data_IF_308223850709
#
_entry.id   IF_308223850709
#
_cell.length_a   1.000
_cell.length_b   1.000
_cell.length_c   1.000
_cell.angle_alpha   90.00
_cell.angle_beta   90.00
_cell.angle_gamma   90.00
#
_symmetry.space_group_name_H-M   'P 1'
#
loop_
_entity.id
_entity.type
_entity.pdbx_description
1 polymer ?
#
# COMPACT_ATOMS: atom_id res chain seq x y z
N UNK A 1 1.40 -6.34 21.02
CA UNK A 1 -0.27 -6.23 20.53
C UNK A 1 0.10 -5.99 18.92
N UNK A 2 -0.03 -7.14 18.23
CA UNK A 2 0.14 -6.57 16.96
C UNK A 2 -0.72 -5.57 16.39
N UNK A 3 -0.39 -4.59 15.55
CA UNK A 3 -0.87 -3.63 15.21
C UNK A 3 -1.12 -3.70 13.58
N UNK A 4 -1.90 -2.86 12.44
CA UNK A 4 -2.22 -3.02 11.07
C UNK A 4 -2.76 -2.06 10.77
N UNK A 5 -2.28 -1.01 9.78
CA UNK A 5 -2.65 -0.34 9.14
C UNK A 5 -3.44 -0.14 7.55
N UNK A 6 -4.50 -0.52 7.22
CA UNK A 6 -4.99 -0.66 6.16
C UNK A 6 -5.14 0.23 4.88
N UNK A 7 -4.00 0.61 4.05
CA UNK A 7 -4.86 1.81 2.98
C UNK A 7 -4.88 1.47 2.10
N UNK A 8 -6.44 2.00 1.33
CA UNK A 8 -7.21 1.16 0.32
C UNK A 8 -6.69 2.92 -1.15
N UNK A 9 -6.67 1.93 -2.43
CA UNK A 9 -6.67 2.28 -3.62
C UNK A 9 -7.50 3.66 -4.02
N UNK A 10 -7.13 4.28 -5.10
CA UNK A 10 -8.10 4.80 -6.12
C UNK A 10 -9.38 4.68 -6.10
N UNK A 11 -10.49 5.33 -6.29
CA UNK A 11 -11.89 5.09 -6.31
C UNK A 11 -12.82 4.46 -4.94
N UNK A 12 -12.05 3.90 -4.34
CA UNK A 12 -12.14 2.52 -3.55
C UNK A 12 -12.67 3.66 -2.09
N UNK A 13 -14.08 2.66 -2.22
CA UNK A 13 -15.15 3.42 -0.78
C UNK A 13 -15.50 1.89 0.54
N UNK A 14 -14.43 1.06 0.51
CA UNK A 14 -14.43 0.00 1.08
C UNK A 14 -15.27 -0.92 1.02
N UNK A 15 -15.73 -1.37 -0.67
CA UNK A 15 -16.79 -1.97 -0.81
C UNK A 15 -16.92 -3.40 -0.30
N UNK A 16 -18.03 -3.82 0.20
CA UNK A 16 -18.09 -5.31 0.32
C UNK A 16 -17.72 -6.56 -0.25
N UNK A 17 -17.02 -7.04 -0.03
CA UNK A 17 -15.86 -8.42 -0.68
C UNK A 17 -15.06 -8.06 -1.27
N UNK A 18 -14.32 -7.04 -1.39
CA UNK A 18 -12.87 -6.20 -1.32
C UNK A 18 -11.71 -7.69 -0.33
N UNK A 19 -10.94 -7.79 -0.50
CA UNK A 19 -9.93 -8.48 -0.31
C UNK A 19 -9.63 -7.20 1.17
N UNK A 20 -9.44 -6.08 0.99
CA UNK A 20 -8.74 -5.42 1.99
C UNK A 20 -9.94 -5.49 3.63
N UNK A 21 -10.82 -5.28 2.88
CA UNK A 21 -12.32 -5.47 4.32
C UNK A 21 -12.20 -6.81 4.89
N UNK A 22 -11.83 -7.89 3.86
CA UNK A 22 -11.49 -9.09 4.25
C UNK A 22 -10.71 -9.70 4.99
N UNK A 23 -9.31 -8.83 4.74
CA UNK A 23 -8.22 -8.97 5.68
C UNK A 23 -8.22 -8.19 6.96
N UNK A 24 -9.37 -7.01 6.87
CA UNK A 24 -9.46 -6.00 8.27
C UNK A 24 -9.76 -7.02 9.29
N UNK A 25 -11.12 -7.71 8.82
CA UNK A 25 -11.54 -8.75 9.44
C UNK A 25 -11.15 -10.05 10.08
N UNK A 26 -9.93 -10.59 9.31
CA UNK A 26 -9.61 -11.72 9.74
C UNK A 26 -8.56 -11.39 10.75
N UNK A 27 -7.58 -10.31 10.28
CA UNK A 27 -6.78 -9.89 11.61
C UNK A 27 -7.42 -9.23 12.75
N UNK A 28 -8.75 -8.85 12.43
CA UNK A 28 -9.13 -8.55 13.89
C UNK A 28 -9.87 -9.49 14.49
N UNK A 29 -10.61 -10.55 13.71
CA UNK A 29 -10.75 -12.25 14.43
C UNK A 29 -9.30 -12.69 15.01
N UNK A 30 -7.76 -12.48 14.87
CA UNK A 30 -7.01 -13.11 15.21
C UNK A 30 -6.99 -12.19 16.56
N UNK A 31 -7.38 -11.48 16.72
CA UNK A 31 -7.26 -10.47 17.63
C UNK A 31 -6.05 -9.13 17.74
N UNK A 32 -5.72 -9.01 16.54
CA UNK A 32 -5.10 -8.05 16.15
C UNK A 32 -6.07 -6.67 16.30
N UNK A 33 -5.11 -5.24 16.41
CA UNK A 33 -5.52 -3.94 16.20
C UNK A 33 -5.18 -3.72 15.00
N UNK A 34 -6.87 -3.53 14.04
CA UNK A 34 -6.86 -2.93 12.79
C UNK A 34 -7.37 -1.74 13.21
N UNK A 35 -6.39 -0.48 12.33
CA UNK A 35 -7.22 0.35 11.01
C UNK A 35 -6.78 0.45 9.97
N UNK A 36 -8.48 0.85 9.47
CA UNK A 36 -8.78 0.69 8.07
C UNK A 36 -9.70 2.00 7.67
N UNK A 37 -8.95 3.25 7.50
CA UNK A 37 -9.25 4.75 7.25
C UNK A 37 -10.65 4.68 5.85
N UNK A 38 -11.52 5.41 5.88
CA UNK A 38 -11.69 6.08 4.62
C UNK A 38 -10.25 7.19 4.48
N UNK A 39 -9.99 6.95 3.34
CA UNK A 39 -8.93 7.75 2.79
C UNK A 39 -9.88 9.19 2.25
N UNK A 40 -9.17 10.45 2.20
CA UNK A 40 -10.43 11.49 1.96
C UNK A 40 -10.44 11.86 0.09
N UNK A 41 -11.81 11.99 -0.08
CA UNK A 41 -12.07 12.09 -1.59
C UNK A 41 -11.30 10.89 -2.60
N UNK A 42 -11.90 9.77 -2.22
CA UNK A 42 -11.37 8.69 -2.70
C UNK A 42 -11.24 8.61 -4.59
N UNK A 43 -12.80 9.42 -5.03
CA UNK A 43 -12.69 9.80 -6.51
C UNK A 43 -11.78 10.92 -6.96
N UNK A 44 -11.15 11.87 -6.70
CA UNK A 44 -10.64 13.10 -6.64
C UNK A 44 -9.54 13.50 -5.35
N UNK A 45 -8.41 12.17 -5.33
CA UNK A 45 -7.36 12.02 -4.35
C UNK A 45 -6.86 13.52 -4.49
N UNK A 46 -6.38 14.09 -3.38
CA UNK A 46 -5.44 15.02 -2.78
C UNK A 46 -4.31 14.44 -2.19
N UNK A 47 -2.69 14.45 -2.92
CA UNK A 47 -1.73 13.64 -2.12
C UNK A 47 -1.34 14.20 -0.97
N UNK A 48 -1.38 15.28 -0.33
CA UNK A 48 -1.46 15.95 0.71
C UNK A 48 -2.09 15.86 1.38
N UNK A 49 -3.99 15.71 1.08
CA UNK A 49 -4.64 15.85 2.07
C UNK A 49 -4.29 13.56 2.73
N UNK A 50 -4.28 13.05 1.54
CA UNK A 50 -3.83 11.49 1.88
C UNK A 50 -2.72 11.59 2.83
N UNK A 51 -1.39 11.95 2.58
CA UNK A 51 -0.31 11.68 3.41
C UNK A 51 -0.45 12.44 4.73
N UNK A 52 -1.72 13.63 4.97
CA UNK A 52 -1.79 13.86 6.64
C UNK A 52 -2.73 12.75 7.28
N UNK A 53 -3.80 12.31 6.24
CA UNK A 53 -4.32 11.04 6.99
C UNK A 53 -3.71 9.66 7.25
N UNK A 54 -2.64 9.33 6.63
CA UNK A 54 -1.72 8.27 6.76
C UNK A 54 -1.28 8.84 7.85
N UNK A 55 -0.31 10.30 8.40
CA UNK A 55 0.01 10.73 9.41
C UNK A 55 -0.68 10.35 10.92
N UNK A 56 -2.23 10.94 10.87
CA UNK A 56 -3.01 10.83 11.52
C UNK A 56 -3.22 9.41 12.04
N UNK A 57 -3.01 8.27 10.95
CA UNK A 57 -3.19 6.95 11.34
C UNK A 57 -2.18 6.72 12.26
N UNK A 58 -0.96 6.61 12.40
CA UNK A 58 -0.06 6.45 12.98
C UNK A 58 0.59 7.19 14.42
N UNK A 59 -0.20 8.05 14.39
CA UNK A 59 -0.66 8.36 15.72
C UNK A 59 -0.79 7.57 16.62
N UNK A 60 -0.01 7.27 17.84
CA UNK A 60 -0.18 6.04 18.76
C UNK A 60 0.29 4.70 18.57
N UNK A 61 0.71 4.20 17.58
CA UNK A 61 0.96 3.29 17.02
C UNK A 61 2.63 3.13 17.58
N UNK A 62 2.99 1.62 18.01
CA UNK A 62 4.44 1.37 17.43
C UNK A 62 4.87 0.48 16.51
N UNK A 63 5.98 1.65 15.91
CA UNK A 63 6.46 1.00 14.60
C UNK A 63 7.02 -0.29 14.72
N UNK A 64 8.18 -0.83 15.41
CA UNK A 64 8.09 -2.18 15.94
C UNK A 64 7.01 -3.54 15.63
N UNK A 65 5.77 -2.81 16.07
CA UNK A 65 4.83 -3.85 16.20
C UNK A 65 3.37 -3.62 15.00
N UNK A 66 4.09 -2.69 14.04
CA UNK A 66 2.92 -1.92 13.03
C UNK A 66 3.48 -2.89 11.53
N UNK A 67 2.30 -3.17 11.40
CA UNK A 67 2.42 -3.84 9.51
C UNK A 67 1.45 -3.20 8.96
N UNK A 68 1.57 -2.28 7.80
CA UNK A 68 0.79 -1.40 6.77
C UNK A 68 1.03 -1.97 5.93
N UNK A 69 -0.24 -1.82 4.72
CA UNK A 69 -0.92 -2.61 3.63
C UNK A 69 -1.67 -1.37 2.45
N UNK A 70 -0.91 -1.33 1.99
CA UNK A 70 -1.20 -0.56 0.75
C UNK A 70 -1.43 -1.05 -0.14
N UNK A 71 -2.66 -0.89 -0.67
CA UNK A 71 -3.26 -1.22 -1.96
C UNK A 71 -3.17 0.23 -3.16
N UNK A 72 -2.29 -0.47 -4.30
CA UNK A 72 -2.69 0.73 -5.71
C UNK A 72 -2.12 1.76 -5.36
N UNK A 73 -3.19 3.14 -5.22
CA UNK A 73 -2.47 4.10 -5.38
C UNK A 73 -1.92 4.86 -3.74
N UNK A 74 -2.29 3.94 -2.88
CA UNK A 74 -2.12 4.25 -1.47
C UNK A 74 -0.55 3.95 -1.66
N UNK A 75 -0.01 3.02 -2.43
CA UNK A 75 1.26 2.36 -2.10
C UNK A 75 2.38 3.83 -2.73
N UNK A 76 1.43 4.60 -3.43
CA UNK A 76 2.66 5.68 -4.32
C UNK A 76 2.57 7.01 -2.93
N UNK A 77 1.35 7.13 -2.61
CA UNK A 77 0.74 7.92 -0.86
C UNK A 77 1.71 7.36 -0.17
N UNK A 78 2.23 6.65 0.59
CA UNK A 78 2.91 6.05 1.13
C UNK A 78 4.81 5.78 1.20
N UNK A 79 5.21 5.74 -0.52
CA UNK A 79 6.27 6.00 -0.75
C UNK A 79 6.49 7.38 -0.63
N UNK A 80 5.54 8.44 -1.02
CA UNK A 80 6.11 9.92 -1.02
C UNK A 80 6.31 10.42 0.46
N UNK A 81 5.14 9.67 1.19
CA UNK A 81 5.23 9.57 2.63
C UNK A 81 6.66 9.30 3.19
N UNK A 82 7.09 8.10 3.08
CA UNK A 82 8.46 8.09 3.49
C UNK A 82 9.56 8.90 2.44
N UNK A 83 9.37 8.85 1.13
CA UNK A 83 10.52 10.16 0.85
C UNK A 83 10.81 11.46 1.29
N UNK A 84 9.79 12.12 1.69
CA UNK A 84 9.23 13.46 2.82
C UNK A 84 10.48 12.95 3.89
N UNK A 85 10.12 11.96 5.05
CA UNK A 85 10.41 12.01 6.11
C UNK A 85 11.64 11.32 6.08
N UNK A 86 12.18 10.89 4.77
CA UNK A 86 13.94 10.65 4.89
C UNK A 86 14.64 11.97 4.33
N UNK A 87 13.91 12.98 3.65
CA UNK A 87 14.26 14.38 3.24
C UNK A 87 14.06 15.13 4.32
N UNK A 88 13.48 15.01 5.25
CA UNK A 88 13.59 15.78 6.34
C UNK A 88 14.49 15.19 7.67
N UNK A 89 15.45 14.80 7.27
CA UNK A 89 16.45 13.59 7.99
C UNK A 89 15.94 12.24 9.00
N UNK A 90 14.05 11.92 8.78
CA UNK A 90 13.75 11.06 9.38
C UNK A 90 13.81 9.43 8.94
N UNK A 91 15.02 8.84 9.60
CA UNK A 91 15.35 7.79 8.36
C UNK A 91 15.56 6.40 9.07
N UNK A 92 14.54 6.84 10.23
CA UNK A 92 13.61 5.70 11.75
C UNK A 92 12.83 5.09 10.86
N UNK A 93 12.47 3.53 10.76
CA UNK A 93 11.01 3.47 10.48
C UNK A 93 9.53 3.21 11.18
N UNK A 94 8.94 3.90 10.37
CA UNK A 94 7.53 4.31 10.60
C UNK A 94 6.82 2.71 11.01
N UNK A 95 7.08 1.98 10.45
CA UNK A 95 6.27 0.84 10.28
C UNK A 95 7.41 -0.97 10.24
N UNK A 96 6.88 -2.05 11.30
CA UNK A 96 8.09 -2.52 10.96
C UNK A 96 7.84 -3.30 9.78
N UNK A 97 6.70 -3.98 9.06
CA UNK A 97 6.71 -4.12 7.62
C UNK A 97 5.37 -3.36 6.83
N UNK A 98 5.64 -3.35 5.56
CA UNK A 98 4.95 -2.69 4.71
C UNK A 98 4.89 -3.85 3.36
N UNK A 99 3.40 -3.73 3.25
CA UNK A 99 3.27 -4.59 2.09
C UNK A 99 2.76 -3.58 1.03
N UNK A 100 3.54 -3.68 -0.60
CA UNK A 100 2.70 -2.64 -1.56
C UNK A 100 1.93 -3.87 -2.60
N UNK A 101 0.70 -3.83 -2.49
CA UNK A 101 -0.51 -4.49 -2.78
C UNK A 101 -0.54 -4.10 -4.57
N UNK A 102 0.15 -4.36 -5.82
CA UNK A 102 -0.40 -3.61 -6.63
C UNK A 102 -0.41 -2.46 -7.01
N UNK A 103 1.30 -1.87 -6.89
CA UNK A 103 1.56 -0.73 -6.76
C UNK A 103 1.42 -0.21 -7.77
N UNK A 104 1.40 1.06 -8.36
CA UNK A 104 0.88 1.87 -9.77
C UNK A 104 2.04 2.52 -10.19
N UNK A 105 2.78 2.41 -11.68
CA UNK A 105 3.65 3.14 -12.17
C UNK A 105 3.73 4.58 -12.40
N UNK A 106 4.68 5.09 -12.26
CA UNK A 106 4.72 6.76 -12.65
C UNK A 106 4.24 7.27 -13.82
N UNK A 107 4.40 6.64 -14.98
CA UNK A 107 4.42 6.54 -16.24
C UNK A 107 2.29 6.79 -16.34
N UNK A 108 1.62 5.76 -15.60
CA UNK A 108 0.41 5.47 -15.24
C UNK A 108 -0.39 6.74 -14.67
N UNK A 109 0.21 6.88 -13.25
CA UNK A 109 -0.16 7.90 -12.45
C UNK A 109 0.25 9.14 -13.05
N UNK A 110 0.75 9.51 -14.18
CA UNK A 110 1.19 10.82 -14.65
C UNK A 110 0.03 11.20 -15.70
N UNK A 111 -0.39 9.83 -16.65
CA UNK A 111 -1.50 9.15 -17.57
C UNK A 111 -3.04 10.05 -17.01
N UNK A 112 -2.95 9.69 -15.78
CA UNK A 112 -4.62 9.97 -15.34
C UNK A 112 -4.75 11.72 -14.50
N UNK A 113 -5.08 11.92 -14.81
CA UNK A 113 -4.96 13.43 -14.27
C UNK A 113 -5.32 13.72 -12.98
N UNK A 114 -6.67 12.77 -12.43
CA UNK A 114 -6.59 12.97 -10.81
C UNK A 114 -5.65 12.38 -10.13
N UNK A 115 -5.15 11.74 -10.34
CA UNK A 115 -3.83 10.77 -10.00
C UNK A 115 -2.68 11.27 -9.86
N UNK A 116 -2.12 12.21 -10.97
CA UNK A 116 -0.98 12.23 -11.37
C UNK A 116 -0.01 13.32 -10.32
N UNK A 117 -0.71 13.73 -9.17
CA UNK A 117 -0.02 13.88 -8.16
C UNK A 117 0.77 13.54 -7.37
N UNK A 118 0.43 11.90 -7.28
CA UNK A 118 1.08 11.01 -6.88
C UNK A 118 2.07 10.12 -7.46
N UNK A 119 2.73 10.54 -8.27
CA UNK A 119 3.91 10.35 -8.85
C UNK A 119 5.09 10.60 -8.41
N UNK A 120 5.95 9.36 -8.05
CA UNK A 120 6.92 9.39 -6.93
C UNK A 120 8.19 10.32 -8.11
N UNK A 121 8.26 11.20 -9.52
CA UNK A 121 9.63 11.39 -9.75
C UNK A 121 10.65 10.30 -10.26
N UNK A 122 10.04 9.25 -10.20
CA UNK A 122 10.77 8.25 -11.03
C UNK A 122 11.88 7.56 -9.39
N UNK A 123 11.49 7.66 -8.23
CA UNK A 123 12.49 7.46 -7.04
C UNK A 123 11.70 6.49 -5.97
N UNK A 124 11.48 5.32 -5.94
CA UNK A 124 10.25 4.70 -5.35
C UNK A 124 11.81 3.84 -3.62
N UNK A 125 12.79 4.63 -4.05
CA UNK A 125 13.98 4.51 -2.44
C UNK A 125 13.39 4.29 -1.22
N UNK A 126 12.57 4.69 -0.44
CA UNK A 126 12.38 5.27 0.38
C UNK A 126 11.07 4.31 0.88
N UNK A 127 10.74 3.44 1.87
CA UNK A 127 9.57 2.84 2.06
C UNK A 127 8.91 2.83 3.68
N UNK A 128 10.02 3.71 4.38
CA UNK A 128 10.14 3.99 5.83
C UNK A 128 9.47 2.76 6.71
N UNK A 129 10.32 1.50 6.22
CA UNK A 129 9.63 0.41 6.98
C UNK A 129 11.09 -0.58 7.20
N UNK A 130 11.34 -1.91 8.11
CA UNK A 130 12.36 -2.77 7.67
C UNK A 130 12.03 -3.66 7.55
N UNK A 131 10.74 -4.14 7.02
CA UNK A 131 10.98 -5.37 6.17
C UNK A 131 9.57 -5.04 5.11
N UNK A 132 9.91 -4.61 3.70
CA UNK A 132 9.01 -4.45 2.71
C UNK A 132 8.78 -5.76 1.61
N UNK A 133 7.46 -5.79 1.48
CA UNK A 133 7.13 -7.05 0.46
C UNK A 133 6.19 -6.31 -0.34
N UNK A 134 6.43 -6.66 -1.75
CA UNK A 134 6.08 -6.01 -3.37
C UNK A 134 5.08 -7.70 -3.67
N UNK A 135 3.71 -7.06 -3.82
CA UNK A 135 2.63 -7.88 -4.33
C UNK A 135 1.92 -7.74 -5.54
N UNK A 136 2.25 -8.56 -6.63
CA UNK A 136 1.37 -7.62 -7.80
C UNK A 136 1.33 -8.88 -8.26
N UNK A 137 0.12 -8.36 -9.13
CA UNK A 137 -0.71 -9.43 -10.50
C UNK A 137 0.63 -9.76 -11.57
N UNK A 138 0.65 -11.09 -12.13
CA UNK A 138 1.46 -10.83 -13.48
C UNK A 138 0.44 -9.87 -14.28
N UNK A 139 1.46 -9.11 -14.92
CA UNK A 139 0.15 -8.17 -16.36
C UNK A 139 -0.22 -7.18 -15.77
N UNK A 140 -0.16 -6.62 -14.57
CA UNK A 140 -1.13 -5.84 -14.18
C UNK A 140 -0.87 -4.37 -15.14
N UNK A 141 -1.90 -3.99 -15.20
CA UNK A 141 -2.10 -3.09 -16.45
C UNK A 141 -1.93 -1.38 -15.69
N UNK A 142 -1.46 -1.33 -14.32
CA UNK A 142 -1.33 -0.31 -13.88
C UNK A 142 0.53 -0.64 -13.40
N UNK A 143 1.38 -1.27 -13.74
CA UNK A 143 2.60 -0.93 -13.84
C UNK A 143 2.68 -2.25 -14.83
N UNK A 144 2.72 -1.78 -16.39
CA UNK A 144 3.09 -3.00 -17.71
C UNK A 144 4.72 -3.08 -17.67
N UNK A 145 5.53 -2.12 -16.43
CA UNK A 145 6.86 -2.70 -16.64
C UNK A 145 7.42 -3.33 -15.61
N UNK A 146 6.32 -4.36 -15.07
CA UNK A 146 6.48 -5.19 -13.63
C UNK A 146 6.91 -4.47 -12.65
N UNK A 147 6.02 -4.41 -11.66
CA UNK A 147 6.19 -4.06 -10.09
C UNK A 147 7.65 -4.75 -8.91
N UNK A 148 8.16 -5.88 -9.65
CA UNK A 148 9.29 -6.50 -9.52
C UNK A 148 10.41 -5.36 -9.55
N UNK A 149 10.44 -5.19 -11.21
CA UNK A 149 11.59 -4.40 -11.45
C UNK A 149 11.20 -2.70 -10.56
N UNK A 150 10.03 -2.29 -10.94
CA UNK A 150 9.94 -0.78 -10.76
C UNK A 150 9.91 -0.71 -9.16
N UNK A 151 9.42 -1.47 -8.29
CA UNK A 151 9.65 -0.82 -6.89
C UNK A 151 10.42 -2.02 -5.82
N UNK A 152 10.03 -3.36 -6.48
CA UNK A 152 10.50 -4.17 -5.61
C UNK A 152 12.63 -4.32 -5.41
N UNK A 153 13.13 -4.24 -6.81
CA UNK A 153 14.57 -3.86 -6.86
C UNK A 153 15.44 -2.42 -6.39
N UNK A 154 14.33 -1.64 -6.27
CA UNK A 154 14.77 -0.54 -5.76
C UNK A 154 14.64 -0.12 -4.34
N UNK A 155 13.66 -0.70 -3.93
CA UNK A 155 13.51 -0.84 -2.64
C UNK A 155 14.72 -2.07 -1.83
N UNK A 156 15.40 -2.90 -2.09
CA UNK A 156 15.72 -4.18 -1.95
C UNK A 156 14.34 -5.21 -1.12
N UNK A 157 13.52 -5.05 -1.80
CA UNK A 157 11.96 -6.37 -1.10
C UNK A 157 11.84 -7.23 -1.41
N UNK A 158 11.14 -8.17 -0.68
CA UNK A 158 10.92 -9.34 -1.23
C UNK A 158 9.82 -8.88 -2.23
N UNK A 159 9.61 -9.80 -3.50
CA UNK A 159 8.36 -9.25 -4.85
C UNK A 159 7.75 -11.02 -4.66
N UNK A 160 6.53 -10.84 -4.82
CA UNK A 160 5.62 -12.37 -4.63
C UNK A 160 4.85 -11.94 -5.44
N UNK A 161 4.77 -12.43 -7.04
CA UNK A 161 3.70 -12.13 -8.11
C UNK A 161 2.60 -13.15 -7.70
N UNK A 162 1.30 -12.83 -8.11
CA UNK A 162 0.13 -13.33 -7.92
C UNK A 162 -0.63 -14.09 -9.81
N UNK A 163 0.28 -15.31 -10.06
CA UNK A 163 -0.51 -15.49 -11.55
C UNK A 163 -1.68 -15.34 -11.78
N UNK A 164 -2.03 -14.52 -13.01
CA UNK A 164 -3.43 -14.11 -13.32
C UNK A 164 -4.17 -13.25 -12.59
N UNK A 165 -2.88 -12.57 -11.53
CA UNK A 165 -3.73 -11.48 -10.58
C UNK A 165 -4.25 -10.02 -11.23
N UNK A 166 -4.10 -9.98 -12.30
CA UNK A 166 -4.27 -8.57 -12.71
C UNK A 166 -3.83 -7.45 -11.62
N UNK A 167 -5.17 -6.35 -11.55
CA UNK A 167 -4.85 -5.30 -10.44
C UNK A 167 -4.68 -5.85 -8.98
N UNK A 168 -5.33 -6.82 -8.67
CA UNK A 168 -5.87 -7.68 -7.35
C UNK A 168 -7.21 -6.76 -6.76
N UNK A 169 -8.15 -6.59 -7.75
CA UNK A 169 -9.42 -6.20 -7.36
C UNK A 169 -10.73 -6.98 -7.48
N UNK A 170 -11.71 -6.83 -6.90
CA UNK A 170 -13.12 -7.80 -6.87
C UNK A 170 -12.77 -8.20 -8.60
N UNK A 171 -12.85 -6.97 -9.36
CA UNK A 171 -13.20 -7.52 -11.05
C UNK A 171 -12.11 -8.57 -11.35
N UNK A 172 -10.76 -8.63 -11.04
CA UNK A 172 -9.78 -9.66 -10.95
C UNK A 172 -10.15 -10.71 -10.11
N UNK A 173 -11.10 -11.12 -9.36
CA UNK A 173 -11.38 -12.08 -8.56
C UNK A 173 -10.68 -12.14 -7.15
N UNK A 174 -10.46 -11.16 -6.65
CA UNK A 174 -9.84 -10.80 -5.51
C UNK A 174 -10.77 -10.69 -4.27
N UNK A 175 -11.56 -11.31 -3.60
CA UNK A 175 -12.46 -11.12 -2.22
C UNK A 175 -11.64 -11.64 -0.52
N UNK A 176 -12.14 -12.71 -0.59
CA UNK A 176 -11.05 -13.87 0.27
C UNK A 176 -9.58 -13.71 -0.17
N UNK A 177 -8.32 -13.17 0.17
CA UNK A 177 -7.48 -13.33 -0.41
C UNK A 177 -6.35 -13.81 0.66
N UNK A 178 -6.36 -14.70 0.95
CA UNK A 178 -5.36 -16.07 1.87
C UNK A 178 -3.50 -15.47 1.90
N UNK A 179 -3.52 -15.67 1.01
CA UNK A 179 -1.95 -14.91 0.28
C UNK A 179 -1.33 -13.55 1.57
N UNK A 180 -2.70 -12.72 1.14
CA UNK A 180 -1.99 -11.27 1.58
C UNK A 180 -2.09 -11.72 3.12
N UNK A 181 -3.03 -12.36 3.89
CA UNK A 181 -2.86 -12.48 5.23
C UNK A 181 -1.85 -13.18 5.74
N UNK A 182 -1.18 -14.09 5.17
CA UNK A 182 -0.17 -14.84 5.58
C UNK A 182 1.10 -13.61 5.70
N UNK A 183 1.47 -13.06 4.32
CA UNK A 183 2.43 -12.15 4.73
C UNK A 183 2.84 -10.91 5.30
N UNK A 184 1.12 -10.66 5.70
CA UNK A 184 1.14 -9.25 6.62
C UNK A 184 0.83 -9.88 8.23
N UNK A 185 0.84 -11.51 8.20
CA UNK A 185 1.16 -11.97 9.33
C UNK A 185 2.10 -12.70 9.61
N UNK A 186 3.03 -12.27 8.95
CA UNK A 186 4.64 -12.78 9.11
C UNK A 186 5.57 -12.08 10.36
#
# INVERSE_FOLDING_TARGET
MTQYLILHGYENRRPDGHWERWLAAELEGSGASVRYPQLPEPDDPVLDDWIAAIEAQLVGTEPASLTVVCHSLACAAWLVFAARRAAAGRTDAAAHRLLLVAPVSDPVLRGIPQVAGFALGGDPSHAAADHVIVVAGDADPYCPEGAGRVFAEPLGAEHVTVHGGGHLTIDDGFGPFPLVFELAAR
#
